data_IF_927108016980
#
_entry.id   IF_927108016980
#
_cell.length_a   1.000
_cell.length_b   1.000
_cell.length_c   1.000
_cell.angle_alpha   90.00
_cell.angle_beta   90.00
_cell.angle_gamma   90.00
#
_symmetry.space_group_name_H-M   'P 1'
#
loop_
_entity.id
_entity.type
_entity.pdbx_description
1 polymer ?
#
# COMPACT_ATOMS: atom_id res chain seq x y z
N UNK A 1 -7.29 -18.96 -8.11
CA UNK A 1 -7.24 -18.73 -6.82
C UNK A 1 -8.26 -16.84 -6.50
N UNK A 2 -7.82 -16.31 -5.65
CA UNK A 2 -7.91 -15.26 -5.52
C UNK A 2 -7.15 -14.04 -5.21
N UNK A 3 -6.74 -13.34 -5.42
CA UNK A 3 -5.64 -12.17 -5.14
C UNK A 3 -6.36 -11.15 -5.11
N UNK A 4 -5.98 -10.10 -4.20
CA UNK A 4 -6.91 -9.11 -3.88
C UNK A 4 -5.38 -8.05 -3.46
N UNK A 5 -5.52 -7.07 -3.59
CA UNK A 5 -4.18 -6.18 -3.35
C UNK A 5 -4.58 -4.89 -2.95
N UNK A 6 -4.62 -4.85 -1.65
CA UNK A 6 -4.97 -3.33 -0.80
C UNK A 6 -3.58 -2.42 -1.15
N UNK A 7 -4.43 -1.72 -1.62
CA UNK A 7 -3.32 -0.56 -2.20
C UNK A 7 -3.88 0.75 -1.36
N UNK A 8 -2.94 1.50 -0.32
CA UNK A 8 -2.47 2.61 0.26
C UNK A 8 -2.48 3.93 -0.70
N UNK A 9 -3.96 4.20 -0.63
CA UNK A 9 -3.88 5.74 -1.55
C UNK A 9 -3.95 6.80 -0.54
N UNK A 10 -3.36 7.06 0.37
CA UNK A 10 -3.31 8.06 1.62
C UNK A 10 -2.46 9.07 1.07
N UNK A 11 -2.52 10.71 1.73
CA UNK A 11 -1.92 11.29 1.53
C UNK A 11 -0.30 11.15 1.23
N UNK A 12 0.26 10.83 2.60
CA UNK A 12 1.54 10.18 2.92
C UNK A 12 1.86 9.50 1.82
N UNK A 13 1.14 8.77 0.76
CA UNK A 13 1.48 8.19 -0.23
C UNK A 13 2.20 9.31 -1.85
N UNK A 14 1.47 10.24 -1.63
CA UNK A 14 2.17 11.13 -2.47
C UNK A 14 3.23 11.67 -2.18
N UNK A 15 4.29 11.53 -1.10
CA UNK A 15 5.29 11.76 -1.16
C UNK A 15 6.18 11.61 -1.93
N UNK A 16 7.34 12.37 -2.30
CA UNK A 16 8.52 11.18 -2.90
C UNK A 16 9.13 11.62 -3.97
N UNK A 17 10.30 10.93 -4.76
CA UNK A 17 10.46 11.37 -6.32
C UNK A 17 11.28 10.17 -6.57
N UNK A 18 10.83 9.36 -7.25
CA UNK A 18 9.62 8.51 -7.64
C UNK A 18 8.40 9.01 -6.60
N UNK A 19 7.06 9.11 -6.31
CA UNK A 19 5.89 9.07 -5.95
C UNK A 19 5.82 7.76 -5.31
N UNK A 20 5.70 7.27 -3.89
CA UNK A 20 5.69 6.06 -3.25
C UNK A 20 4.15 5.55 -4.01
N UNK A 21 3.08 6.67 -4.22
CA UNK A 21 1.97 5.91 -5.23
C UNK A 21 1.77 5.35 -6.18
N UNK A 22 3.06 5.78 -6.94
CA UNK A 22 3.15 5.66 -8.09
C UNK A 22 4.07 4.63 -8.40
N UNK A 23 4.85 4.30 -7.70
CA UNK A 23 5.22 3.04 -7.47
C UNK A 23 4.61 1.88 -7.45
N UNK A 24 3.51 1.94 -6.39
CA UNK A 24 2.40 1.18 -5.70
C UNK A 24 1.52 0.72 -6.89
N UNK A 25 1.24 1.71 -7.55
CA UNK A 25 0.22 1.12 -8.87
C UNK A 25 0.81 0.11 -9.44
N UNK A 26 2.25 0.65 -9.64
CA UNK A 26 2.93 -0.30 -10.71
C UNK A 26 2.96 -1.65 -10.42
N UNK A 27 3.37 -1.78 -8.72
CA UNK A 27 3.06 -3.01 -8.11
C UNK A 27 1.74 -3.67 -8.49
N UNK A 28 1.08 -2.73 -7.97
CA UNK A 28 -0.01 -3.64 -8.29
C UNK A 28 -0.48 -3.92 -9.48
N UNK A 29 -0.35 -3.52 -10.61
CA UNK A 29 -0.45 -3.30 -12.00
C UNK A 29 0.12 -4.82 -12.62
N UNK A 30 1.62 -5.16 -11.71
CA UNK A 30 2.55 -5.94 -12.48
C UNK A 30 1.84 -7.40 -11.51
N UNK A 31 1.61 -7.24 -10.22
CA UNK A 31 1.09 -8.44 -9.48
C UNK A 31 -0.58 -9.41 -9.96
N UNK A 32 -1.09 -7.36 -10.31
CA UNK A 32 -2.83 -8.34 -11.14
C UNK A 32 -2.41 -9.11 -12.43
N UNK A 33 -1.36 -8.39 -13.14
CA UNK A 33 -0.97 -9.10 -14.14
C UNK A 33 -1.20 -10.10 -14.27
N UNK A 34 0.29 -10.92 -13.89
CA UNK A 34 0.34 -12.10 -13.26
C UNK A 34 -0.23 -13.53 -12.89
N UNK A 35 -1.40 -12.52 -12.25
CA UNK A 35 -2.33 -13.39 -11.38
C UNK A 35 -2.99 -13.50 -12.30
N UNK A 36 -3.98 -12.80 -13.56
CA UNK A 36 -4.67 -12.67 -14.38
C UNK A 36 -4.42 -13.63 -15.52
N UNK A 37 -2.87 -13.71 -15.94
CA UNK A 37 -2.36 -14.93 -16.85
C UNK A 37 -2.32 -16.52 -16.17
N UNK A 38 -2.48 -16.31 -15.10
CA UNK A 38 -2.62 -17.50 -14.00
C UNK A 38 -4.00 -17.96 -14.45
N UNK A 39 -5.08 -17.29 -14.64
CA UNK A 39 -6.60 -17.53 -14.63
C UNK A 39 -6.87 -17.54 -12.97
N UNK A 40 -6.17 -16.32 -12.19
CA UNK A 40 -7.06 -16.02 -11.13
C UNK A 40 -7.90 -14.96 -11.19
N UNK A 41 -8.92 -14.50 -10.19
CA UNK A 41 -9.44 -13.59 -10.06
C UNK A 41 -8.80 -12.39 -9.46
N UNK A 42 -8.63 -11.12 -9.76
CA UNK A 42 -7.92 -10.23 -9.15
C UNK A 42 -8.36 -8.82 -8.70
N UNK A 43 -9.12 -8.58 -7.57
CA UNK A 43 -9.08 -7.25 -6.95
C UNK A 43 -8.34 -6.34 -6.47
N UNK A 44 -8.44 -5.30 -6.50
CA UNK A 44 -7.80 -3.90 -5.81
C UNK A 44 -8.87 -3.19 -5.11
N UNK A 45 -8.39 -2.96 -3.75
CA UNK A 45 -9.21 -2.68 -2.45
C UNK A 45 -8.11 -1.02 -2.37
N UNK A 46 -8.47 0.12 -2.50
CA UNK A 46 -7.92 1.28 -2.25
C UNK A 46 -8.16 1.56 -0.62
N UNK A 47 -7.50 2.57 0.06
CA UNK A 47 -7.87 2.92 1.25
C UNK A 47 -6.80 3.91 1.31
N UNK A 48 -7.52 5.09 1.62
CA UNK A 48 -9.11 5.77 2.12
C UNK A 48 -9.26 5.65 0.70
N UNK A 49 -10.96 5.31 0.56
CA UNK A 49 -12.05 5.31 -0.70
C UNK A 49 -11.89 6.53 -0.99
N UNK A 50 -10.65 6.54 -1.68
CA UNK A 50 -10.39 8.11 -2.82
C UNK A 50 -10.97 7.62 -4.27
N UNK A 51 -12.00 8.41 -4.53
CA UNK A 51 -13.01 8.16 -5.70
C UNK A 51 -13.07 9.55 -5.71
N UNK A 52 -12.73 10.44 -7.10
CA UNK A 52 -13.33 11.81 -7.35
C UNK A 52 -14.75 11.75 -7.19
N UNK A 53 -15.48 12.70 -6.43
CA UNK A 53 -16.91 12.56 -6.02
C UNK A 53 -17.01 14.18 -6.54
N UNK A 54 -18.34 14.35 -7.38
CA UNK A 54 -18.67 15.55 -7.88
C UNK A 54 -19.83 14.97 -6.91
N UNK A 55 -20.22 16.34 -6.19
CA UNK A 55 -21.17 16.88 -5.58
C UNK A 55 -22.72 16.14 -5.91
N UNK A 56 -23.13 16.20 -7.03
CA UNK A 56 -24.37 15.87 -7.66
C UNK A 56 -24.89 14.16 -7.56
N UNK A 57 -23.34 13.41 -7.22
CA UNK A 57 -23.38 12.17 -7.07
C UNK A 57 -23.54 11.25 -5.45
N UNK A 58 -23.22 11.99 -4.58
CA UNK A 58 -23.34 11.76 -3.17
C UNK A 58 -24.92 11.21 -3.10
N UNK A 59 -25.65 11.86 -3.44
CA UNK A 59 -27.29 11.31 -2.90
C UNK A 59 -27.71 10.65 -3.54
N UNK A 60 -27.54 10.15 -4.77
CA UNK A 60 -27.75 8.47 -5.00
C UNK A 60 -27.36 7.14 -4.71
N UNK A 61 -25.78 7.74 -4.28
CA UNK A 61 -25.20 6.54 -3.93
C UNK A 61 -24.64 5.94 -2.67
N UNK A 62 -25.61 6.29 -1.71
CA UNK A 62 -25.29 5.74 -0.44
C UNK A 62 -25.04 4.30 -0.12
N UNK A 63 -25.92 3.51 -1.05
CA UNK A 63 -26.30 1.77 -0.62
C UNK A 63 -25.02 0.97 -1.91
N UNK A 64 -24.47 1.89 -2.87
CA UNK A 64 -23.54 1.56 -4.02
C UNK A 64 -22.25 1.99 -3.61
N UNK A 65 -22.06 2.88 -2.17
CA UNK A 65 -20.48 3.61 -1.86
C UNK A 65 -20.10 2.32 -0.76
N UNK A 66 -20.40 1.20 -0.10
CA UNK A 66 -20.23 0.43 0.24
C UNK A 66 -19.41 -0.69 -0.40
N UNK A 67 -19.41 -0.47 -1.97
CA UNK A 67 -19.06 -1.65 -2.82
C UNK A 67 -18.21 -0.70 -3.59
N UNK A 68 -17.51 0.32 -3.04
CA UNK A 68 -16.84 1.18 -4.68
C UNK A 68 -15.05 1.55 -4.03
N UNK A 69 -14.74 1.11 -2.96
CA UNK A 69 -13.02 1.25 -2.72
C UNK A 69 -12.57 -0.45 -3.15
N UNK A 70 -13.24 -0.79 -4.06
CA UNK A 70 -12.66 -1.94 -4.56
C UNK A 70 -13.11 -2.04 -6.41
N UNK A 71 -11.73 -2.08 -7.39
CA UNK A 71 -11.58 -2.82 -8.75
C UNK A 71 -12.49 -3.72 -8.48
N UNK A 72 -13.83 -3.63 -9.25
CA UNK A 72 -14.48 -4.91 -9.68
C UNK A 72 -13.57 -6.36 -10.00
N UNK A 73 -13.39 -7.42 -9.36
CA UNK A 73 -12.66 -8.49 -9.62
C UNK A 73 -12.99 -9.05 -10.65
N UNK A 74 -11.84 -8.83 -11.85
CA UNK A 74 -11.29 -9.27 -13.37
C UNK A 74 -11.05 -10.83 -13.18
N UNK A 75 -11.00 -11.18 -14.11
CA UNK A 75 -10.23 -13.23 -14.74
C UNK A 75 -10.00 -12.69 -15.50
N UNK A 76 -8.80 -13.38 -16.26
CA UNK A 76 -8.13 -14.10 -17.10
C UNK A 76 -7.60 -12.68 -18.39
N UNK A 77 -6.93 -12.83 -18.83
CA UNK A 77 -6.00 -12.09 -19.49
C UNK A 77 -6.74 -10.67 -20.05
N UNK A 78 -7.74 -11.43 -21.09
CA UNK A 78 -8.67 -10.72 -22.07
C UNK A 78 -8.79 -9.65 -20.86
N UNK A 79 -8.54 -9.14 -19.63
CA UNK A 79 -9.68 -8.66 -19.11
C UNK A 79 -8.03 -7.42 -18.28
N UNK A 80 -6.96 -7.42 -18.75
CA UNK A 80 -5.54 -7.02 -18.44
C UNK A 80 -5.80 -5.63 -19.00
N UNK A 81 -6.18 -4.94 -19.70
CA UNK A 81 -5.82 -3.90 -20.60
C UNK A 81 -7.02 -2.82 -19.47
N UNK A 82 -8.62 -3.73 -19.35
CA UNK A 82 -9.40 -2.84 -18.49
C UNK A 82 -9.15 -2.67 -17.28
N UNK A 83 -8.12 -3.79 -16.66
CA UNK A 83 -7.44 -3.57 -14.98
C UNK A 83 -6.54 -2.29 -15.11
N UNK A 84 -5.42 -2.45 -16.12
CA UNK A 84 -4.69 -1.53 -16.07
C UNK A 84 -5.31 0.31 -16.52
N UNK A 85 -6.31 -0.12 -17.00
CA UNK A 85 -7.21 1.91 -17.27
C UNK A 85 -7.34 1.85 -15.82
N UNK A 86 -8.25 0.88 -14.87
CA UNK A 86 -8.96 1.10 -14.01
C UNK A 86 -7.45 1.40 -12.84
N UNK A 87 -6.18 0.73 -12.86
CA UNK A 87 -5.50 1.48 -11.73
C UNK A 87 -4.97 2.34 -12.45
N UNK A 88 -4.88 2.60 -13.33
CA UNK A 88 -4.06 4.02 -13.87
C UNK A 88 -5.23 5.63 -13.26
N UNK A 89 -5.87 5.01 -13.27
CA UNK A 89 -7.31 6.33 -13.37
C UNK A 89 -7.32 6.46 -11.06
N UNK A 90 -6.75 5.82 -10.38
CA UNK A 90 -6.48 5.71 -9.23
C UNK A 90 -5.98 7.03 -8.49
N UNK A 91 -5.88 7.90 -7.86
CA UNK A 91 -5.86 8.99 -7.34
C UNK A 91 -5.19 8.76 -5.57
N UNK A 92 -4.69 9.35 -5.32
CA UNK A 92 -4.04 9.49 -3.84
C UNK A 92 -4.72 10.83 -3.03
N UNK A 93 -5.27 10.61 -1.93
CA UNK A 93 -5.41 11.80 -0.67
C UNK A 93 -6.18 11.25 0.10
N UNK A 94 -6.33 12.17 0.60
CA UNK A 94 -6.89 11.75 2.50
C UNK A 94 -5.96 11.35 3.65
N UNK A 95 -6.53 11.05 4.79
CA UNK A 95 -5.94 10.20 5.73
C UNK A 95 -6.13 8.84 5.92
N UNK A 96 -4.86 8.27 6.57
CA UNK A 96 -4.81 6.74 6.42
C UNK A 96 -5.25 6.43 7.17
N UNK A 97 -6.27 5.34 7.01
CA UNK A 97 -7.02 4.11 7.91
C UNK A 97 -6.97 2.65 7.47
N UNK A 98 -5.63 2.21 7.82
CA UNK A 98 -4.97 0.98 7.28
C UNK A 98 -5.88 0.11 8.03
N UNK A 99 -5.73 -0.08 9.29
CA UNK A 99 -6.17 -1.29 10.22
C UNK A 99 -7.74 -1.54 9.83
N UNK A 100 -8.33 -0.36 9.62
CA UNK A 100 -10.40 -0.41 9.35
C UNK A 100 -10.04 -0.74 7.96
N UNK A 101 -9.53 -0.79 7.43
CA UNK A 101 -9.29 -0.98 5.35
C UNK A 101 -8.92 -2.46 5.68
N UNK A 102 -8.04 -2.83 6.14
CA UNK A 102 -7.80 -4.08 6.28
C UNK A 102 -9.10 -4.98 6.78
N UNK A 103 -9.30 -5.04 7.65
CA UNK A 103 -10.35 -4.89 8.61
C UNK A 103 -11.43 -5.29 7.42
N UNK A 104 -12.10 -4.32 7.18
CA UNK A 104 -13.55 -4.04 6.46
C UNK A 104 -12.95 -5.46 5.10
N UNK A 105 -11.61 -5.27 4.38
CA UNK A 105 -11.56 -5.76 3.28
C UNK A 105 -11.54 -7.37 3.30
N UNK A 106 -10.86 -7.53 4.55
CA UNK A 106 -11.05 -9.10 5.24
C UNK A 106 -12.47 -9.71 5.58
N UNK A 107 -13.79 -8.78 5.53
CA UNK A 107 -14.70 -9.16 5.88
C UNK A 107 -15.47 -9.17 4.42
N UNK A 108 -15.52 -8.27 3.59
CA UNK A 108 -15.66 -8.07 1.93
C UNK A 108 -15.23 -9.39 1.15
N UNK A 109 -14.42 -9.95 1.50
CA UNK A 109 -14.24 -10.80 0.58
C UNK A 109 -14.84 -11.64 0.88
N UNK A 110 -15.45 -13.02 0.23
CA UNK A 110 -16.00 -14.02 0.22
C UNK A 110 -15.01 -15.15 0.52
N UNK A 111 -13.90 -15.09 -0.55
CA UNK A 111 -13.03 -16.24 -0.51
C UNK A 111 -12.00 -15.71 -0.27
N UNK A 112 -10.72 -15.99 0.91
CA UNK A 112 -9.77 -16.00 1.31
C UNK A 112 -8.67 -16.59 0.19
N UNK A 113 -7.88 -15.70 -0.13
CA UNK A 113 -6.51 -16.26 -1.04
C UNK A 113 -5.56 -15.65 -0.84
N UNK A 114 -4.53 -14.76 -1.48
CA UNK A 114 -3.70 -13.91 -1.73
C UNK A 114 -3.91 -12.67 -1.53
N UNK A 115 -3.50 -12.09 -0.10
CA UNK A 115 -3.58 -10.76 0.06
C UNK A 115 -2.51 -9.19 -0.20
N UNK A 116 -2.17 -8.82 -0.98
CA UNK A 116 -0.86 -7.93 -1.27
C UNK A 116 -1.59 -6.35 -0.84
N UNK A 117 -0.15 -6.19 0.48
CA UNK A 117 -1.21 -5.18 1.15
C UNK A 117 0.43 -4.26 0.79
N UNK A 118 0.08 -3.10 0.11
CA UNK A 118 1.19 -2.08 -0.57
C UNK A 118 0.60 -0.63 0.14
N UNK A 119 1.72 -0.59 0.96
CA UNK A 119 1.65 0.94 1.71
C UNK A 119 3.05 1.34 2.50
N UNK A 120 3.13 2.45 2.80
CA UNK A 120 4.30 2.59 3.72
C UNK A 120 4.39 1.95 5.10
N UNK A 121 2.88 1.90 5.83
CA UNK A 121 2.63 1.54 7.16
C UNK A 121 3.13 2.15 7.90
N UNK A 122 2.70 3.59 7.82
CA UNK A 122 3.31 5.16 8.32
C UNK A 122 1.74 5.49 9.38
N UNK A 123 1.17 4.13 9.34
CA UNK A 123 -0.48 4.89 10.04
C UNK A 123 0.15 5.16 11.63
N UNK A 124 -0.35 6.31 11.96
CA UNK A 124 -0.01 6.31 13.32
C UNK A 124 -0.80 5.26 14.38
N UNK A 125 -2.01 4.89 14.09
CA UNK A 125 -3.08 3.69 14.78
C UNK A 125 -2.25 2.43 14.58
N UNK A 126 -1.38 2.28 13.77
CA UNK A 126 -0.36 1.11 13.63
C UNK A 126 -1.29 -0.09 12.68
N UNK A 127 -0.52 -0.87 12.49
CA UNK A 127 -0.63 -2.24 11.14
C UNK A 127 -1.23 -3.42 11.93
N UNK A 128 -0.93 -3.67 12.58
CA UNK A 128 -1.03 -4.91 13.40
C UNK A 128 -2.62 -5.34 13.72
N UNK A 129 -3.20 -4.88 14.03
CA UNK A 129 -4.94 -5.20 13.99
C UNK A 129 -5.17 -5.33 12.11
N UNK A 130 -4.97 -4.66 11.82
CA UNK A 130 -5.67 -5.30 10.44
C UNK A 130 -5.11 -6.23 9.44
N UNK A 131 -3.56 -6.50 9.29
CA UNK A 131 -2.79 -7.32 8.97
C UNK A 131 -3.08 -8.74 9.78
N UNK A 132 -3.40 -9.11 11.53
CA UNK A 132 -4.28 -9.87 11.87
C UNK A 132 -5.42 -10.21 11.42
N UNK A 133 -6.32 -9.45 11.33
CA UNK A 133 -7.47 -9.63 10.54
C UNK A 133 -7.53 -10.57 9.02
N UNK A 134 -6.52 -10.11 8.30
CA UNK A 134 -6.01 -10.77 7.12
C UNK A 134 -5.92 -12.18 7.45
N UNK A 135 -4.85 -12.18 8.39
CA UNK A 135 -4.74 -14.27 8.68
C UNK A 135 -5.50 -14.41 9.43
N UNK A 136 -6.08 -14.24 10.39
CA UNK A 136 -7.68 -14.46 10.97
C UNK A 136 -8.01 -14.88 10.16
N UNK A 137 -8.76 -14.24 8.77
CA UNK A 137 -9.29 -14.77 7.44
C UNK A 137 -9.15 -15.57 6.83
N UNK A 138 -7.97 -16.22 6.90
CA UNK A 138 -7.43 -17.21 6.37
C UNK A 138 -6.26 -16.72 5.03
N UNK A 139 -6.30 -14.85 4.93
CA UNK A 139 -5.41 -14.71 3.83
C UNK A 139 -3.91 -15.44 3.79
N UNK A 140 -3.07 -15.61 2.54
CA UNK A 140 -1.88 -15.68 2.54
C UNK A 140 -1.28 -14.38 2.37
N UNK A 141 -0.42 -13.45 3.60
CA UNK A 141 -0.48 -12.05 3.55
C UNK A 141 0.77 -11.79 2.91
N UNK A 142 0.84 -10.52 1.78
CA UNK A 142 1.80 -10.31 1.35
C UNK A 142 2.16 -9.19 1.83
N UNK A 143 2.97 -7.98 2.63
CA UNK A 143 3.30 -7.00 2.78
C UNK A 143 4.45 -6.82 2.07
N UNK A 144 4.10 -5.48 1.69
CA UNK A 144 4.85 -4.52 0.89
C UNK A 144 4.99 -3.15 1.06
N UNK A 145 6.34 -2.81 1.96
CA UNK A 145 6.64 -1.37 2.58
C UNK A 145 7.56 -0.47 1.20
N UNK A 146 6.84 0.01 0.83
CA UNK A 146 6.81 0.96 -0.10
C UNK A 146 7.89 2.47 0.53
N UNK A 147 8.76 3.33 0.76
CA UNK A 147 9.67 4.28 1.06
C UNK A 147 9.67 5.08 -0.06
N UNK A 148 9.69 6.37 0.31
CA UNK A 148 11.25 7.36 -0.80
C UNK A 148 12.12 7.17 -0.11
N UNK A 149 13.08 7.77 -1.45
CA UNK A 149 14.65 7.96 -1.31
C UNK A 149 14.70 8.69 0.24
N UNK A 150 13.86 9.71 0.13
CA UNK A 150 14.25 10.44 1.19
C UNK A 150 13.71 11.05 2.46
N UNK A 151 12.75 9.51 2.43
CA UNK A 151 12.47 8.90 3.72
C UNK A 151 13.71 7.96 4.21
N UNK A 152 13.87 7.29 3.12
CA UNK A 152 15.47 6.13 3.96
C UNK A 152 16.91 7.02 4.15
N UNK A 153 17.10 8.51 3.27
CA UNK A 153 17.95 9.11 3.24
C UNK A 153 17.81 9.97 3.50
N UNK A 154 16.89 10.89 4.03
CA UNK A 154 16.58 12.75 3.93
C UNK A 154 18.18 13.09 3.99
N UNK A 155 18.57 13.79 2.17
CA UNK A 155 19.77 14.91 1.69
C UNK A 155 18.98 15.91 2.81
N UNK A 156 18.88 16.06 3.66
CA UNK A 156 18.47 17.22 4.44
C UNK A 156 18.96 17.89 5.45
N UNK A 157 19.55 19.40 5.23
CA UNK A 157 20.48 19.94 6.49
C UNK A 157 20.18 20.98 6.50
N UNK A 158 20.50 21.22 7.58
CA UNK A 158 19.53 22.69 7.89
C UNK A 158 18.52 23.34 8.99
N UNK A 159 17.92 24.55 8.87
CA UNK A 159 16.77 24.79 9.51
C UNK A 159 15.36 23.68 8.50
N UNK A 160 15.26 23.24 8.82
CA UNK A 160 13.44 22.26 8.19
C UNK A 160 12.56 23.37 8.97
N UNK A 161 11.65 23.14 8.01
CA UNK A 161 10.33 23.54 8.34
C UNK A 161 9.29 21.87 8.14
N UNK A 162 9.30 21.09 8.51
CA UNK A 162 8.19 20.07 8.65
C UNK A 162 7.22 20.31 8.62
N UNK A 163 5.94 19.68 7.31
CA UNK A 163 4.70 19.83 7.57
C UNK A 163 4.32 18.23 7.38
N UNK A 164 3.18 18.18 8.24
CA UNK A 164 2.59 16.83 8.44
C UNK A 164 1.42 16.97 7.25
N UNK A 165 1.83 16.48 6.23
CA UNK A 165 1.22 15.74 4.87
C UNK A 165 -0.28 15.47 5.01
N UNK A 166 -0.80 15.06 6.38
CA UNK A 166 -2.19 14.77 6.24
C UNK A 166 -2.96 15.36 7.76
N UNK A 167 -2.31 16.28 8.36
CA UNK A 167 -2.94 17.10 9.74
C UNK A 167 -2.64 18.53 9.23
N UNK A 168 -1.41 18.90 8.34
CA UNK A 168 -1.01 20.27 8.24
C UNK A 168 -0.34 20.90 8.94
N UNK A 169 0.21 20.07 10.19
CA UNK A 169 1.14 20.74 11.68
C UNK A 169 2.20 21.09 10.91
N UNK A 170 2.96 22.29 11.51
CA UNK A 170 3.94 22.47 11.25
C UNK A 170 4.65 22.48 12.32
N UNK A 171 6.25 22.01 12.45
CA UNK A 171 7.08 22.42 13.04
C UNK A 171 8.55 22.66 12.62
N UNK A 172 9.08 23.77 13.11
CA UNK A 172 10.38 24.09 12.65
C UNK A 172 11.94 22.74 13.55
N UNK A 173 12.25 23.07 12.24
CA UNK A 173 13.45 21.58 12.78
C UNK A 173 14.71 22.29 12.81
N UNK A 174 16.31 22.20 13.62
CA UNK A 174 17.05 22.56 12.74
C UNK A 174 17.56 20.81 12.89
N UNK A 175 18.35 20.29 11.57
CA UNK A 175 18.69 18.85 10.95
C UNK A 175 19.82 19.16 11.33
N UNK A 176 20.70 19.00 12.16
CA UNK A 176 21.88 18.59 12.58
C UNK A 176 22.03 17.25 12.47
N UNK A 177 23.55 16.78 11.79
CA UNK A 177 24.02 15.24 12.17
C UNK A 177 23.67 14.53 12.57
N UNK A 178 23.26 14.84 14.20
CA UNK A 178 23.04 14.11 15.30
C UNK A 178 21.76 13.78 14.86
N UNK A 179 20.73 14.68 14.73
CA UNK A 179 19.24 14.19 14.54
C UNK A 179 19.04 13.51 13.10
N UNK A 180 20.11 13.72 12.20
CA UNK A 180 20.30 12.59 10.70
C UNK A 180 19.89 11.62 11.22
N UNK A 181 21.39 10.72 11.97
CA UNK A 181 21.26 9.59 12.73
C UNK A 181 20.30 8.98 13.41
N UNK A 182 19.53 10.12 14.08
CA UNK A 182 18.46 9.76 15.06
C UNK A 182 17.14 8.77 14.20
N UNK A 183 17.05 9.99 13.51
CA UNK A 183 16.22 9.70 12.10
C UNK A 183 16.25 7.99 11.62
N UNK A 184 17.12 8.27 10.90
CA UNK A 184 17.90 6.92 10.12
C UNK A 184 17.64 5.88 11.65
N UNK A 185 17.85 5.73 12.24
CA UNK A 185 17.98 4.88 13.44
C UNK A 185 16.71 4.57 13.45
N UNK A 186 15.59 5.43 13.83
CA UNK A 186 14.33 5.01 14.54
C UNK A 186 13.38 4.50 12.60
N UNK A 187 13.85 5.07 11.36
CA UNK A 187 13.08 4.28 10.64
C UNK A 187 13.79 3.45 10.31
N UNK A 188 14.67 2.93 10.53
CA UNK A 188 15.70 1.18 10.74
C UNK A 188 15.12 0.28 11.58
N UNK A 189 14.65 0.68 12.82
CA UNK A 189 13.90 0.18 14.21
C UNK A 189 12.51 0.08 13.36
N UNK A 190 12.05 1.26 12.54
CA UNK A 190 10.28 0.56 12.35
C UNK A 190 10.80 -0.19 11.30
N UNK A 191 11.30 -0.45 9.91
CA UNK A 191 10.88 -1.18 9.77
C UNK A 191 11.42 -2.49 9.67
N UNK A 192 12.53 -2.84 10.87
CA UNK A 192 12.56 -4.01 11.65
C UNK A 192 11.44 -4.42 12.18
N UNK A 193 10.77 -3.82 13.19
CA UNK A 193 10.04 -3.75 14.02
C UNK A 193 9.15 -4.44 12.87
N UNK A 194 8.26 -3.68 11.95
CA UNK A 194 7.27 -4.57 10.93
C UNK A 194 7.62 -5.84 10.51
N UNK A 195 9.09 -5.75 9.98
CA UNK A 195 9.16 -7.15 9.52
C UNK A 195 9.66 -8.42 10.56
N UNK A 196 10.06 -8.15 11.37
CA UNK A 196 9.96 -9.33 13.04
C UNK A 196 8.55 -9.64 13.29
N UNK A 197 7.29 -8.47 13.67
CA UNK A 197 6.15 -8.86 13.42
C UNK A 197 5.50 -9.91 12.07
N UNK A 198 5.82 -9.06 10.88
CA UNK A 198 5.50 -9.96 9.39
C UNK A 198 5.36 -11.24 9.88
N UNK A 199 6.96 -11.95 10.33
CA UNK A 199 7.64 -12.75 10.09
C UNK A 199 7.05 -14.16 11.28
N UNK A 200 6.51 -13.16 12.70
CA UNK A 200 6.11 -13.97 13.94
C UNK A 200 4.51 -14.31 13.07
N UNK A 201 3.95 -14.10 12.17
CA UNK A 201 2.65 -14.41 11.49
C UNK A 201 2.71 -14.69 10.79
N UNK A 202 3.84 -15.33 9.76
CA UNK A 202 3.81 -15.85 8.71
C UNK A 202 3.42 -15.15 7.48
N UNK A 203 2.94 -13.86 7.37
CA UNK A 203 3.22 -12.41 6.63
C UNK A 203 4.61 -12.56 5.89
N UNK A 204 4.37 -12.79 4.68
CA UNK A 204 5.64 -12.33 3.88
C UNK A 204 6.08 -11.36 3.79
N UNK A 205 7.40 -10.05 4.07
CA UNK A 205 7.60 -9.17 3.85
C UNK A 205 9.02 -8.47 2.69
N UNK A 206 8.15 -7.88 2.12
CA UNK A 206 9.24 -7.16 1.57
C UNK A 206 9.02 -5.45 1.67
N UNK A 207 10.80 -4.92 1.57
CA UNK A 207 10.52 -3.45 1.27
C UNK A 207 10.95 -2.86 0.23
N UNK A 208 10.32 -2.13 -0.18
CA UNK A 208 11.61 -1.51 -1.55
C UNK A 208 11.20 0.26 -1.69
N UNK A 209 12.20 0.68 -1.95
CA UNK A 209 12.10 2.32 -2.57
C UNK A 209 11.57 2.62 -3.54
N UNK A 210 10.78 3.81 -3.81
CA UNK A 210 10.08 4.33 -4.53
C UNK A 210 10.79 4.21 -6.21
N UNK A 211 12.49 4.67 -5.68
CA UNK A 211 13.33 4.63 -6.62
C UNK A 211 13.74 3.00 -7.54
N UNK A 212 13.57 1.62 -6.84
CA UNK A 212 13.35 0.56 -6.92
C UNK A 212 13.09 0.27 -8.54
N UNK A 213 13.80 0.07 -9.33
CA UNK A 213 13.30 -1.01 -10.72
C UNK A 213 12.48 -2.06 -10.56
N UNK A 214 11.15 -2.00 -11.25
CA UNK A 214 10.33 -3.17 -10.73
C UNK A 214 10.55 -4.39 -10.78
N UNK A 215 11.48 -4.47 -12.03
CA UNK A 215 11.60 -5.86 -12.73
C UNK A 215 12.59 -6.48 -10.92
N UNK A 216 13.39 -5.75 -10.87
CA UNK A 216 14.41 -6.18 -9.64
C UNK A 216 13.43 -6.51 -8.09
N UNK A 217 12.18 -5.79 -8.08
CA UNK A 217 11.41 -6.42 -6.51
C UNK A 217 10.48 -7.82 -6.85
N UNK A 218 9.87 -7.68 -8.63
CA UNK A 218 9.12 -8.54 -9.05
C UNK A 218 9.95 -9.77 -9.30
N UNK A 219 11.11 -9.90 -9.78
CA UNK A 219 11.95 -11.00 -9.94
C UNK A 219 13.04 -11.50 -8.78
N UNK A 220 13.46 -10.62 -8.38
CA UNK A 220 13.96 -11.09 -7.19
C UNK A 220 13.26 -11.42 -5.81
N UNK A 221 12.89 -10.59 -5.37
CA UNK A 221 11.93 -10.46 -3.97
C UNK A 221 10.79 -11.33 -4.20
N UNK A 222 9.66 -10.91 -5.00
CA UNK A 222 8.32 -11.37 -5.09
C UNK A 222 8.31 -13.14 -5.40
N UNK A 223 9.55 -13.67 -6.20
CA UNK A 223 9.61 -15.07 -6.88
C UNK A 223 10.09 -15.95 -5.49
N UNK A 224 11.02 -15.04 -5.14
CA UNK A 224 11.89 -15.65 -4.07
C UNK A 224 10.78 -16.33 -2.59
N UNK A 225 9.50 -15.62 -2.52
CA UNK A 225 8.60 -15.95 -1.61
C UNK A 225 7.02 -16.65 -2.06
N UNK A 226 8.10 -17.72 -3.02
CA UNK A 226 6.91 -18.63 -3.68
C UNK A 226 5.18 -17.90 -3.68
N UNK A 227 5.33 -16.52 -4.33
CA UNK A 227 4.21 -15.87 -4.31
C UNK A 227 3.44 -16.36 -5.22
N UNK A 228 4.30 -16.75 -6.35
CA UNK A 228 3.88 -17.54 -7.74
C UNK A 228 4.38 -19.13 -7.72
N UNK A 229 4.11 -20.08 -6.62
CA UNK A 229 4.03 -21.40 -7.08
C UNK A 229 3.21 -21.96 -8.13
#
# INVERSE_FOLDING_TARGET
MQVTVFLDASESMTFGEPRKFDFARQVAAAVGYVALCGFDRVSVMTFPDVLPMTESELETRSQELAARGALRAVRGRKSALQFFQNINQLTAGGATELNEALRRGALQVRQAGVAVVLSDFLDPAGYESGLTALVGRGFQVNAVQILAPDELNPAAYGDLRLIDSETGAQQEVTFGKYRLHAYKQTVQNFCQRLREYCSSRGITFFMAGSDTPLEDLLLKQLRQAEVWG
#
